data_IF_683489174883
#
_entry.id   IF_683489174883
#
_cell.length_a   1.000
_cell.length_b   1.000
_cell.length_c   1.000
_cell.angle_alpha   90.00
_cell.angle_beta   90.00
_cell.angle_gamma   90.00
#
_symmetry.space_group_name_H-M   'P 1'
#
loop_
_entity.id
_entity.type
_entity.pdbx_description
1 polymer ?
#
# COMPACT_ATOMS: atom_id res chain seq x y z
N UNK A 1 -3.44 -25.05 -31.36
CA UNK A 1 -2.96 -24.05 -30.97
C UNK A 1 -3.87 -23.25 -29.64
N UNK A 2 -2.44 -23.39 -28.41
CA UNK A 2 -2.84 -23.04 -27.06
C UNK A 2 -2.06 -21.52 -27.19
N UNK A 3 -3.06 -20.30 -26.95
CA UNK A 3 -2.83 -18.98 -26.75
C UNK A 3 -2.47 -19.13 -25.33
N UNK A 4 -1.46 -18.07 -24.99
CA UNK A 4 -1.26 -17.77 -23.63
C UNK A 4 -1.85 -17.45 -22.61
N UNK A 5 -1.70 -18.19 -21.74
CA UNK A 5 -2.38 -17.79 -19.94
C UNK A 5 -1.72 -15.95 -19.85
N UNK A 6 -2.85 -14.90 -19.73
CA UNK A 6 -1.85 -14.22 -19.32
C UNK A 6 -1.91 -14.02 -17.44
N UNK A 7 -0.37 -13.81 -17.26
CA UNK A 7 -0.22 -14.14 -15.49
C UNK A 7 -0.66 -13.13 -15.24
N UNK A 8 -1.44 -13.38 -14.04
CA UNK A 8 -2.15 -12.70 -13.23
C UNK A 8 -1.00 -11.85 -12.58
N UNK A 9 -0.61 -10.14 -12.89
CA UNK A 9 0.11 -9.25 -12.40
C UNK A 9 -1.32 -8.50 -10.90
N UNK A 10 -0.95 -9.11 -9.81
CA UNK A 10 -1.28 -8.22 -8.84
C UNK A 10 -0.88 -6.97 -8.70
N UNK A 11 -1.41 -5.95 -8.91
CA UNK A 11 -1.06 -4.67 -8.85
C UNK A 11 -1.62 -4.28 -7.75
N UNK A 12 -0.99 -4.06 -6.42
CA UNK A 12 -1.51 -3.28 -5.45
C UNK A 12 -1.39 -1.93 -5.50
N UNK A 13 -2.43 -1.13 -6.01
CA UNK A 13 -2.87 0.24 -6.29
C UNK A 13 -3.05 1.24 -4.76
N UNK A 14 -1.73 1.65 -3.87
CA UNK A 14 -2.15 2.86 -2.77
C UNK A 14 -3.68 3.39 -2.63
N UNK A 15 -4.04 3.17 -1.84
CA UNK A 15 -5.27 4.20 -1.85
C UNK A 15 -6.47 3.73 -1.76
N UNK A 16 -6.78 2.18 -2.33
CA UNK A 16 -8.16 1.40 -2.22
C UNK A 16 -7.61 -0.27 -2.33
N UNK A 17 -8.12 -0.31 -1.01
CA UNK A 17 -7.66 -1.97 -1.24
C UNK A 17 -8.84 -2.81 -1.04
N UNK A 18 -8.49 -4.09 -1.91
CA UNK A 18 -9.03 -5.14 -1.78
C UNK A 18 -7.77 -5.77 -1.70
N UNK A 19 -7.54 -6.16 -0.67
CA UNK A 19 -6.59 -7.65 -0.34
C UNK A 19 -7.83 -8.59 -0.38
N UNK A 20 -7.96 -8.89 -2.07
CA UNK A 20 -9.36 -9.91 -1.97
C UNK A 20 -8.38 -11.35 -2.33
N UNK A 21 -8.77 -12.45 -1.60
CA UNK A 21 -8.24 -13.72 -1.42
C UNK A 21 -7.54 -14.18 -3.18
N UNK A 22 -6.66 -14.67 -3.17
CA UNK A 22 -6.04 -15.28 -4.28
C UNK A 22 -7.19 -15.58 -5.33
N UNK A 23 -7.87 -15.49 -6.61
CA UNK A 23 -8.97 -15.88 -7.37
C UNK A 23 -10.13 -15.08 -7.69
N UNK A 24 -10.69 -13.66 -6.79
CA UNK A 24 -11.80 -13.20 -7.19
C UNK A 24 -12.27 -12.37 -7.56
N UNK A 25 -11.19 -10.96 -7.56
CA UNK A 25 -11.15 -10.01 -7.86
C UNK A 25 -9.97 -9.63 -8.45
N UNK A 26 -10.80 -8.78 -9.93
CA UNK A 26 -9.44 -7.97 -10.46
C UNK A 26 -8.84 -7.16 -9.43
N UNK A 27 -7.80 -6.22 -9.28
CA UNK A 27 -7.29 -4.91 -8.67
C UNK A 27 -7.50 -3.89 -9.20
N UNK A 28 -7.98 -2.61 -9.18
CA UNK A 28 -8.37 -1.50 -9.78
C UNK A 28 -7.17 -1.13 -10.72
N UNK A 29 -6.00 -1.51 -9.84
CA UNK A 29 -4.42 -1.74 -10.88
C UNK A 29 -4.46 -2.16 -11.92
N UNK A 30 -4.85 -3.16 -12.13
CA UNK A 30 -4.94 -4.48 -12.94
C UNK A 30 -5.54 -4.15 -14.08
N UNK A 31 -6.99 -3.63 -13.78
CA UNK A 31 -7.78 -3.19 -14.46
C UNK A 31 -7.39 -1.95 -15.62
N UNK A 32 -6.73 -1.15 -14.88
CA UNK A 32 -6.24 0.57 -14.96
C UNK A 32 -5.30 0.07 -16.54
N UNK A 33 -4.23 -1.01 -15.72
CA UNK A 33 -3.10 -1.46 -16.43
C UNK A 33 -3.40 -1.95 -17.97
N UNK A 34 -4.58 -3.42 -17.78
CA UNK A 34 -4.92 -3.83 -18.75
C UNK A 34 -5.47 -3.06 -19.83
N UNK A 35 -5.78 -1.65 -18.94
CA UNK A 35 -6.56 -0.60 -20.42
C UNK A 35 -5.97 -0.01 -21.49
N UNK A 36 -5.21 0.80 -20.12
CA UNK A 36 -3.99 1.40 -20.58
C UNK A 36 -2.70 1.54 -21.14
N UNK A 37 -1.91 0.00 -20.30
CA UNK A 37 -0.94 -0.25 -20.62
C UNK A 37 0.20 0.81 -20.25
N UNK A 38 0.96 1.20 -21.31
CA UNK A 38 2.10 2.09 -20.75
C UNK A 38 1.64 3.68 -20.55
N UNK A 39 0.35 3.90 -20.82
CA UNK A 39 -0.32 5.11 -20.37
C UNK A 39 -0.43 5.07 -18.62
N UNK A 40 -0.97 4.12 -18.33
CA UNK A 40 -1.07 3.74 -16.56
C UNK A 40 0.46 3.99 -15.81
N UNK A 41 0.21 4.17 -15.14
CA UNK A 41 1.53 4.76 -13.75
C UNK A 41 0.93 4.01 -12.35
N UNK A 42 1.42 3.13 -11.78
CA UNK A 42 0.90 3.17 -10.56
C UNK A 42 2.42 3.58 -9.50
N UNK A 43 2.02 4.24 -8.67
CA UNK A 43 2.89 4.98 -7.39
C UNK A 43 2.73 3.98 -6.14
N UNK A 44 3.41 3.73 -5.79
CA UNK A 44 3.46 3.25 -4.51
C UNK A 44 3.34 4.54 -3.40
N UNK A 45 2.82 4.52 -2.15
CA UNK A 45 3.25 5.25 -1.33
C UNK A 45 3.53 4.65 0.29
N UNK A 46 4.84 5.23 0.61
CA UNK A 46 5.31 4.51 1.94
C UNK A 46 5.98 5.21 2.55
N UNK A 47 5.83 5.00 4.23
CA UNK A 47 6.29 5.86 5.17
C UNK A 47 7.10 4.67 5.95
N UNK A 48 7.95 5.44 7.19
CA UNK A 48 8.26 4.88 8.06
C UNK A 48 7.14 4.71 9.18
N UNK A 49 7.15 5.45 9.45
CA UNK A 49 6.63 5.87 10.95
C UNK A 49 5.12 6.82 11.16
N UNK A 50 4.35 7.00 12.09
CA UNK A 50 3.48 7.67 12.53
C UNK A 50 2.05 7.36 12.71
N UNK A 51 0.94 8.50 12.57
CA UNK A 51 -0.25 8.09 12.84
C UNK A 51 -0.74 8.07 11.77
N UNK A 52 -1.92 6.97 11.50
CA UNK A 52 -2.98 7.62 10.56
C UNK A 52 -4.39 7.34 10.88
N UNK A 53 -4.78 8.08 10.13
CA UNK A 53 -6.46 7.73 10.31
C UNK A 53 -7.68 6.77 9.77
N UNK A 54 -8.06 6.24 10.42
CA UNK A 54 -8.74 4.93 9.53
C UNK A 54 -9.52 4.15 10.53
N UNK A 55 -10.16 3.64 10.38
CA UNK A 55 -11.37 2.98 11.20
C UNK A 55 -10.89 1.90 11.56
N UNK A 56 -10.92 1.39 13.33
CA UNK A 56 -10.50 0.56 14.01
C UNK A 56 -11.55 -0.05 13.85
N UNK A 57 -10.89 -1.60 14.22
CA UNK A 57 -11.78 -2.97 14.56
C UNK A 57 -11.95 -2.79 15.81
N UNK A 58 -13.45 -3.26 16.39
CA UNK A 58 -13.44 -4.07 17.52
C UNK A 58 -12.55 -5.68 17.96
N UNK A 59 -13.46 -6.53 18.85
CA UNK A 59 -12.66 -7.41 19.17
C UNK A 59 -13.43 -8.53 18.74
N UNK A 60 -14.62 -8.35 18.07
CA UNK A 60 -15.10 -8.99 17.18
C UNK A 60 -15.13 -8.60 15.77
N UNK A 61 -14.17 -7.80 15.36
CA UNK A 61 -13.66 -7.20 13.78
C UNK A 61 -15.21 -6.28 13.28
N UNK A 62 -15.91 -6.09 14.19
CA UNK A 62 -16.77 -5.35 13.60
C UNK A 62 -15.91 -3.75 13.53
N UNK A 63 -16.95 -2.09 13.28
CA UNK A 63 -16.13 -1.19 12.73
C UNK A 63 -16.70 -0.14 14.17
N UNK A 64 -15.37 -0.25 15.23
CA UNK A 64 -15.62 0.84 16.29
C UNK A 64 -14.77 2.62 16.17
N UNK A 65 -15.41 2.62 14.37
CA UNK A 65 -15.10 4.46 14.12
C UNK A 65 -13.80 4.30 14.07
N UNK A 66 -14.01 5.98 13.57
CA UNK A 66 -12.57 6.24 13.20
C UNK A 66 -11.61 6.84 14.19
N UNK A 67 -10.23 6.45 13.72
CA UNK A 67 -9.30 6.97 14.87
C UNK A 67 -8.18 7.54 14.63
N UNK A 68 -7.24 8.09 14.85
CA UNK A 68 -5.89 8.30 14.97
C UNK A 68 -5.12 7.07 15.52
N UNK A 69 -4.59 5.66 14.76
CA UNK A 69 -3.47 5.37 14.68
C UNK A 69 -2.44 4.99 15.08
N UNK A 70 -1.55 5.06 16.08
CA UNK A 70 -0.17 4.56 15.62
C UNK A 70 0.68 3.65 14.93
N UNK A 71 0.98 3.62 14.13
CA UNK A 71 1.99 2.84 12.90
C UNK A 71 3.11 3.07 13.73
N UNK A 72 3.59 1.70 14.02
CA UNK A 72 5.13 1.64 15.18
C UNK A 72 5.96 1.79 13.80
N UNK A 73 7.30 1.77 13.77
CA UNK A 73 8.23 1.74 12.89
C UNK A 73 8.99 0.05 12.43
N UNK A 74 8.79 -0.02 11.15
CA UNK A 74 9.19 -0.87 10.66
C UNK A 74 9.88 -2.06 10.62
N UNK A 75 9.58 -3.10 10.47
CA UNK A 75 10.59 -4.27 10.51
C UNK A 75 11.81 -4.46 9.77
N UNK A 76 12.67 -4.54 10.48
CA UNK A 76 13.92 -4.87 9.74
C UNK A 76 13.76 -5.67 8.22
N UNK A 77 14.25 -5.43 7.22
CA UNK A 77 14.12 -5.77 6.01
C UNK A 77 13.00 -5.39 5.37
N UNK A 78 11.87 -5.12 6.03
CA UNK A 78 11.01 -4.19 5.22
C UNK A 78 11.07 -2.81 4.17
N UNK A 79 10.54 -2.85 2.72
CA UNK A 79 10.51 -1.50 2.10
C UNK A 79 10.78 -0.54 2.87
N UNK A 80 9.77 0.13 3.66
CA UNK A 80 9.82 1.53 4.32
C UNK A 80 10.98 1.24 5.62
N UNK A 81 11.47 -0.10 5.99
CA UNK A 81 12.60 0.56 7.00
C UNK A 81 14.07 0.13 5.91
N UNK A 82 13.95 -0.03 4.73
CA UNK A 82 15.14 0.30 3.72
C UNK A 82 14.94 1.61 3.29
N UNK A 83 13.94 2.23 2.86
CA UNK A 83 13.97 3.53 2.48
C UNK A 83 13.94 4.49 3.85
N UNK A 84 13.95 4.21 5.17
CA UNK A 84 13.81 4.95 5.86
C UNK A 84 15.35 5.14 6.34
N UNK A 85 16.00 4.08 6.10
CA UNK A 85 17.42 3.55 6.15
C UNK A 85 18.64 5.06 5.55
N UNK A 86 17.91 5.36 4.16
CA UNK A 86 18.39 6.73 3.22
C UNK A 86 18.55 7.64 4.21
N UNK A 87 17.82 7.88 4.89
CA UNK A 87 18.23 9.39 5.64
C UNK A 87 17.95 10.61 5.12
N UNK A 88 16.97 10.12 4.20
CA UNK A 88 16.10 11.08 3.65
C UNK A 88 14.54 11.41 4.30
N UNK A 89 13.84 12.82 4.94
CA UNK A 89 12.78 12.73 5.48
C UNK A 89 11.81 12.77 4.34
N UNK A 90 11.52 12.92 3.26
CA UNK A 90 11.38 12.75 1.88
C UNK A 90 11.83 12.20 0.64
N UNK A 91 11.29 11.43 -0.39
CA UNK A 91 11.67 11.50 -1.88
C UNK A 91 10.68 10.71 -2.14
N UNK A 92 11.34 10.35 -3.47
CA UNK A 92 10.67 9.98 -4.70
C UNK A 92 11.38 9.15 -5.68
N UNK A 93 11.29 7.50 -5.77
CA UNK A 93 12.56 6.62 -6.59
C UNK A 93 11.37 6.16 -7.94
N UNK A 94 11.87 6.29 -8.81
CA UNK A 94 11.56 5.81 -9.85
C UNK A 94 11.89 4.48 -10.21
N UNK A 95 10.79 3.27 -10.27
CA UNK A 95 11.78 1.59 -10.30
C UNK A 95 11.65 1.21 -11.73
N UNK A 96 11.21 1.42 -12.41
CA UNK A 96 11.35 1.27 -14.10
C UNK A 96 12.43 1.25 -14.56
N UNK A 97 13.50 2.23 -13.82
CA UNK A 97 14.91 2.32 -14.93
C UNK A 97 15.80 0.69 -14.51
N UNK A 98 15.65 0.46 -15.30
CA UNK A 98 16.66 -0.92 -15.01
C UNK A 98 18.00 -0.22 -14.47
N UNK A 99 18.36 -0.54 -13.58
CA UNK A 99 19.64 0.20 -12.90
C UNK A 99 20.75 -0.99 -13.18
N UNK A 100 21.90 -0.45 -13.73
CA UNK A 100 23.36 -1.22 -13.64
C UNK A 100 23.51 -1.92 -12.75
N UNK A 101 22.68 -1.80 -11.52
CA UNK A 101 23.30 -2.78 -10.26
C UNK A 101 22.48 -3.58 -10.40
N UNK A 102 23.30 -5.10 -10.50
CA UNK A 102 22.50 -6.13 -10.10
C UNK A 102 22.20 -7.09 -8.93
N UNK A 103 22.31 -6.13 -7.91
CA UNK A 103 21.57 -5.87 -6.69
C UNK A 103 20.36 -5.55 -6.42
N UNK A 104 20.14 -4.66 -6.78
CA UNK A 104 18.99 -3.55 -6.88
C UNK A 104 18.07 -4.30 -8.10
N UNK A 105 18.44 -5.09 -8.99
CA UNK A 105 17.76 -5.10 -9.65
C UNK A 105 17.55 -6.67 -9.31
N UNK A 106 17.73 -7.54 -9.00
CA UNK A 106 17.58 -8.41 -7.75
C UNK A 106 16.65 -7.97 -6.73
N UNK A 107 16.84 -7.49 -5.78
CA UNK A 107 16.06 -6.64 -4.82
C UNK A 107 14.45 -6.41 -5.24
N UNK A 108 14.54 -5.81 -6.58
CA UNK A 108 13.32 -4.98 -6.91
C UNK A 108 12.52 -6.34 -7.46
N UNK A 109 13.29 -7.20 -7.56
CA UNK A 109 12.41 -8.78 -8.29
C UNK A 109 11.96 -9.64 -7.36
N UNK A 110 12.21 -9.72 -6.21
CA UNK A 110 12.14 -10.59 -4.84
C UNK A 110 11.16 -10.00 -4.25
N UNK A 111 10.28 -11.22 -3.30
CA UNK A 111 9.36 -10.60 -2.97
C UNK A 111 9.66 -9.94 -1.21
N UNK A 112 9.01 -8.37 -0.95
CA UNK A 112 9.19 -7.29 -0.29
C UNK A 112 8.17 -7.33 0.70
N UNK A 113 8.56 -7.30 1.98
CA UNK A 113 7.86 -6.68 3.34
C UNK A 113 6.89 -5.26 2.71
N UNK A 114 6.12 -4.74 2.45
CA UNK A 114 5.51 -3.62 1.96
C UNK A 114 4.42 -2.70 3.03
N UNK A 115 3.50 -1.83 3.11
CA UNK A 115 2.61 -1.43 4.18
C UNK A 115 1.55 -1.94 3.35
N UNK A 116 0.44 -3.05 4.18
CA UNK A 116 -0.67 -3.38 3.93
C UNK A 116 -1.91 -2.27 4.53
N UNK A 117 -1.63 -0.91 4.80
CA UNK A 117 -2.66 -0.11 5.88
C UNK A 117 -3.71 0.12 5.33
N UNK A 118 -4.72 -0.34 5.11
CA UNK A 118 -6.17 0.15 4.00
C UNK A 118 -7.19 1.23 4.55
N UNK A 119 -8.41 0.56 4.69
CA UNK A 119 -9.59 1.26 5.47
C UNK A 119 -9.60 0.97 6.46
N UNK A 120 -9.21 -0.43 6.97
CA UNK A 120 -9.08 -0.97 8.47
C UNK A 120 -7.77 -0.83 8.59
N UNK A 121 -7.13 -0.85 10.09
CA UNK A 121 -6.31 -1.22 10.80
C UNK A 121 -6.14 -2.54 11.54
N UNK A 122 -5.31 -3.34 11.35
CA UNK A 122 -5.20 -4.52 11.89
C UNK A 122 -4.09 -4.97 11.94
N UNK A 123 -3.53 -4.83 13.72
CA UNK A 123 -2.02 -4.34 13.85
C UNK A 123 -1.18 -6.12 13.36
N UNK A 124 -2.20 -7.00 12.84
CA UNK A 124 -1.53 -8.22 12.82
C UNK A 124 -1.20 -8.09 11.30
N UNK A 125 -1.79 -7.51 10.90
CA UNK A 125 -1.48 -7.75 9.15
C UNK A 125 -1.46 -6.07 8.81
N UNK A 126 -0.22 -5.51 9.29
CA UNK A 126 0.30 -4.35 8.91
C UNK A 126 0.84 -4.73 8.19
N UNK A 127 1.60 -5.15 7.48
CA UNK A 127 2.14 -5.84 6.08
C UNK A 127 2.19 -6.65 5.29
N UNK A 128 2.31 -6.81 3.56
CA UNK A 128 2.11 -7.58 3.01
C UNK A 128 3.03 -8.18 1.99
N UNK A 129 3.47 -9.24 1.38
CA UNK A 129 4.17 -9.79 0.33
C UNK A 129 4.02 -8.94 -0.91
N UNK A 130 4.78 -8.51 -1.42
CA UNK A 130 5.12 -7.79 -3.02
C UNK A 130 6.33 -7.72 -3.76
N UNK A 131 6.18 -7.73 -4.73
CA UNK A 131 7.28 -7.71 -5.89
C UNK A 131 7.26 -6.05 -6.44
N UNK A 132 7.92 -5.66 -6.05
CA UNK A 132 8.15 -4.15 -6.09
C UNK A 132 7.93 -3.55 -7.48
N UNK A 133 9.27 -4.45 -8.51
CA UNK A 133 9.67 -4.02 -9.74
C UNK A 133 8.29 -4.36 -11.14
N UNK A 134 7.58 -5.24 -10.07
CA UNK A 134 6.47 -5.41 -11.11
C UNK A 134 5.07 -5.17 -11.09
N UNK A 135 4.62 -4.19 -9.40
CA UNK A 135 3.85 -3.50 -9.28
C UNK A 135 3.67 -1.79 -8.66
N UNK A 136 4.66 -1.76 -9.26
CA UNK A 136 4.84 -0.26 -9.39
C UNK A 136 6.15 0.46 -10.36
N UNK A 137 5.67 1.57 -10.74
CA UNK A 137 6.89 2.77 -11.56
C UNK A 137 7.75 3.78 -11.03
N UNK A 138 6.83 3.44 -9.55
CA UNK A 138 7.61 4.77 -8.67
C UNK A 138 7.25 4.60 -6.81
N UNK A 139 8.07 4.79 -6.48
CA UNK A 139 7.49 4.42 -4.67
C UNK A 139 7.86 6.67 -4.07
N UNK A 140 6.81 6.99 -3.66
CA UNK A 140 7.01 8.34 -3.26
C UNK A 140 7.54 7.85 -1.56
N UNK A 141 8.59 8.51 -0.82
CA UNK A 141 8.35 8.02 0.94
C UNK A 141 8.42 9.38 1.71
N UNK A 142 7.91 8.90 2.60
CA UNK A 142 7.52 9.84 3.89
C UNK A 142 7.90 9.61 5.11
N UNK A 143 9.28 10.13 6.13
CA UNK A 143 9.59 9.45 6.73
C UNK A 143 8.69 8.99 7.99
N UNK A 144 7.77 10.69 8.14
CA UNK A 144 7.14 11.10 9.41
C UNK A 144 5.37 11.05 8.75
N UNK A 145 4.23 9.81 9.26
CA UNK A 145 3.39 10.13 9.00
C UNK A 145 2.12 11.16 9.72
N UNK A 146 1.40 11.81 9.77
CA UNK A 146 0.49 12.63 10.60
C UNK A 146 -0.73 12.41 10.06
N UNK A 147 -1.67 12.07 11.51
CA UNK A 147 -3.47 11.70 10.74
C UNK A 147 -4.00 12.72 10.46
N UNK A 148 -4.57 12.58 9.07
CA UNK A 148 -5.68 13.97 8.34
C UNK A 148 -6.68 14.05 9.63
N UNK A 149 -7.08 15.70 9.69
CA UNK A 149 -8.06 16.12 10.21
C UNK A 149 -9.24 15.75 9.18
N UNK A 150 -10.43 15.38 10.20
CA UNK A 150 -11.41 15.28 9.79
C UNK A 150 -12.52 16.07 9.86
N UNK A 151 -13.05 16.27 8.84
CA UNK A 151 -13.63 17.89 8.99
C UNK A 151 -15.24 17.47 10.38
N UNK A 152 -15.30 18.48 10.49
CA UNK A 152 -17.03 18.58 11.73
C UNK A 152 -17.67 17.48 10.97
N UNK A 153 -18.21 17.46 9.59
CA UNK A 153 -19.29 17.47 8.53
C UNK A 153 -19.41 15.87 8.09
N UNK A 154 -17.91 15.29 8.07
CA UNK A 154 -17.65 14.25 7.82
C UNK A 154 -17.45 13.26 8.76
N UNK A 155 -17.50 13.95 10.30
CA UNK A 155 -17.09 12.72 11.63
C UNK A 155 -19.29 12.78 11.42
N UNK A 156 -19.91 14.02 11.45
CA UNK A 156 -20.98 13.80 11.58
C UNK A 156 -21.80 12.72 10.62
N UNK A 157 -21.58 12.84 9.21
CA UNK A 157 -21.91 11.36 8.76
C UNK A 157 -21.44 10.48 9.16
N UNK A 158 -20.48 9.83 9.28
CA UNK A 158 -19.53 8.56 9.71
C UNK A 158 -20.49 8.52 10.83
N UNK A 159 -21.00 9.00 12.27
CA UNK A 159 -22.00 8.69 13.38
C UNK A 159 -23.09 8.22 12.84
N UNK A 160 -24.22 8.71 11.78
CA UNK A 160 -25.04 8.72 11.35
C UNK A 160 -25.12 7.03 10.77
N UNK A 161 -24.18 6.64 10.05
CA UNK A 161 -24.16 5.62 9.28
C UNK A 161 -23.78 4.22 9.79
N UNK A 162 -23.32 4.53 11.08
CA UNK A 162 -22.92 3.13 12.49
C UNK A 162 -24.36 3.41 12.89
N UNK A 163 -25.31 4.09 12.68
CA UNK A 163 -26.49 3.58 13.44
C UNK A 163 -27.54 2.55 12.99
N UNK A 164 -26.95 2.28 11.47
CA UNK A 164 -28.08 1.32 11.04
C UNK A 164 -27.01 -0.23 10.63
#
# INVERSE_FOLDING_TARGET
MSGPTPSSLSGSTTGTYDAAPAGSEQSLGNVLSGRFGDDYRAIAMEFSDGQVHTRRLDTDGHSAGLAALTVPSPPAGSVPWLLSSIGLRSFAIDVRRRHHDPALDQWLSTSQQEHAIGWTYDPSSLYHEGVIGTQYDAIVFVEHVTPTHTTPNALRAFARRERY
#
